data_IF_800489568021
#
_entry.id   IF_800489568021
#
_cell.length_a   1.000
_cell.length_b   1.000
_cell.length_c   1.000
_cell.angle_alpha   90.00
_cell.angle_beta   90.00
_cell.angle_gamma   90.00
#
_symmetry.space_group_name_H-M   'P 1'
#
loop_
_entity.id
_entity.type
_entity.pdbx_description
1 polymer ?
#
# COMPACT_ATOMS: atom_id res chain seq x y z
N UNK A 1 -2.48 5.37 -36.24
CA UNK A 1 -0.50 5.62 -35.60
C UNK A 1 -1.29 6.18 -34.46
N UNK A 2 -0.98 5.70 -33.19
CA UNK A 2 -1.81 5.69 -31.52
C UNK A 2 -0.56 6.66 -31.15
N UNK A 3 -1.22 7.79 -30.32
CA UNK A 3 -0.53 8.85 -29.67
C UNK A 3 1.15 8.14 -28.41
N UNK A 4 0.62 7.16 -27.96
CA UNK A 4 1.31 5.97 -26.67
C UNK A 4 2.40 5.47 -27.78
N UNK A 5 2.41 4.57 -29.17
CA UNK A 5 3.77 4.61 -29.68
C UNK A 5 4.36 5.91 -30.31
N UNK A 6 4.04 7.24 -30.45
CA UNK A 6 5.02 8.24 -30.73
C UNK A 6 5.71 8.77 -29.61
N UNK A 7 4.88 8.42 -27.92
CA UNK A 7 6.03 9.13 -26.99
C UNK A 7 6.72 7.63 -26.23
N UNK A 8 6.57 6.83 -27.06
CA UNK A 8 7.82 5.35 -26.49
C UNK A 8 8.66 5.63 -27.35
N UNK A 9 8.77 5.66 -28.49
CA UNK A 9 9.74 6.35 -30.01
C UNK A 9 10.25 7.40 -29.21
N UNK A 10 9.89 8.53 -29.43
CA UNK A 10 10.33 9.31 -28.79
C UNK A 10 10.83 9.49 -27.44
N UNK A 11 11.09 8.45 -26.53
CA UNK A 11 11.71 8.27 -24.94
C UNK A 11 12.60 7.47 -25.62
N UNK A 12 12.69 6.32 -26.54
CA UNK A 12 13.63 5.61 -27.14
C UNK A 12 15.13 6.16 -28.06
N UNK A 13 14.48 7.94 -28.49
CA UNK A 13 15.31 8.57 -29.19
C UNK A 13 16.31 9.06 -28.56
N UNK A 14 15.25 9.96 -27.38
CA UNK A 14 15.80 10.39 -26.14
C UNK A 14 16.88 10.16 -25.75
N UNK A 15 16.85 8.60 -25.33
CA UNK A 15 17.81 7.92 -24.28
C UNK A 15 18.88 7.60 -25.21
N UNK A 16 19.40 8.24 -26.25
CA UNK A 16 20.42 7.97 -26.89
C UNK A 16 21.15 6.97 -26.15
N UNK A 17 21.48 6.09 -27.12
CA UNK A 17 22.17 5.22 -27.25
C UNK A 17 23.21 4.81 -25.73
N UNK A 18 22.29 4.57 -24.79
CA UNK A 18 23.21 4.26 -23.38
C UNK A 18 24.20 3.05 -23.49
N UNK A 19 25.60 3.26 -23.59
CA UNK A 19 26.32 2.32 -24.15
C UNK A 19 27.11 1.95 -22.79
N UNK A 20 26.67 1.96 -21.73
CA UNK A 20 26.69 1.55 -20.32
C UNK A 20 26.44 -0.02 -20.07
N UNK A 21 27.31 -0.72 -19.66
CA UNK A 21 27.54 -1.85 -19.09
C UNK A 21 26.48 -1.78 -17.66
N UNK A 22 24.83 -1.76 -17.85
CA UNK A 22 24.60 -2.27 -16.81
C UNK A 22 24.82 -3.54 -16.47
N UNK A 23 25.97 -3.16 -15.54
CA UNK A 23 25.97 -4.68 -14.41
C UNK A 23 24.69 -4.60 -13.51
N UNK A 24 23.62 -5.17 -13.66
CA UNK A 24 22.74 -5.35 -12.79
C UNK A 24 23.13 -6.18 -11.53
N UNK A 25 23.57 -5.51 -10.36
CA UNK A 25 24.21 -5.61 -9.55
C UNK A 25 23.55 -6.67 -8.33
N UNK A 26 22.06 -6.05 -8.46
CA UNK A 26 21.26 -6.88 -7.72
C UNK A 26 19.69 -6.52 -7.91
N UNK A 27 19.21 -6.91 -8.64
CA UNK A 27 17.59 -7.21 -9.16
C UNK A 27 16.87 -7.67 -7.75
N UNK A 28 16.91 -6.77 -6.90
CA UNK A 28 16.13 -7.82 -5.44
C UNK A 28 14.53 -7.64 -6.12
N UNK A 29 14.44 -8.61 -7.04
CA UNK A 29 13.10 -8.92 -7.34
C UNK A 29 12.28 -9.59 -6.13
N UNK A 30 11.77 -8.71 -4.85
CA UNK A 30 10.63 -9.15 -4.08
C UNK A 30 9.75 -10.56 -4.42
N UNK A 31 10.61 -11.28 -4.68
CA UNK A 31 9.27 -12.98 -4.78
C UNK A 31 8.22 -12.52 -4.57
N UNK A 32 7.12 -12.99 -5.45
CA UNK A 32 5.96 -12.52 -4.80
C UNK A 32 5.48 -13.18 -3.68
N UNK A 33 5.76 -14.21 -3.13
CA UNK A 33 5.64 -15.21 -2.06
C UNK A 33 6.36 -14.34 -0.54
N UNK A 34 7.43 -13.15 -0.35
CA UNK A 34 7.59 -12.52 0.51
C UNK A 34 6.64 -11.09 0.87
N UNK A 35 5.89 -10.84 -0.53
CA UNK A 35 4.72 -10.03 -0.77
C UNK A 35 3.72 -10.89 0.10
N UNK A 36 3.62 -11.89 0.04
CA UNK A 36 2.39 -12.27 0.28
C UNK A 36 2.09 -12.91 1.75
N UNK A 37 3.50 -13.04 2.18
CA UNK A 37 3.70 -13.40 3.48
C UNK A 37 3.63 -12.45 4.71
N UNK A 38 4.32 -11.24 3.97
CA UNK A 38 3.89 -9.52 4.60
C UNK A 38 2.86 -9.16 4.82
N UNK A 39 1.41 -9.87 3.57
CA UNK A 39 0.31 -9.32 3.89
C UNK A 39 -0.43 -10.19 4.58
N UNK A 40 -0.28 -11.21 4.21
CA UNK A 40 -1.14 -12.55 5.53
C UNK A 40 -0.79 -11.61 7.02
N UNK A 41 0.35 -12.21 7.50
CA UNK A 41 1.15 -11.23 8.59
C UNK A 41 0.75 -9.85 9.01
N UNK A 42 0.15 -8.72 8.03
CA UNK A 42 -0.08 -7.72 8.32
C UNK A 42 -1.44 -7.54 8.68
N UNK A 43 -2.20 -8.18 8.08
CA UNK A 43 -4.06 -8.99 8.17
C UNK A 43 -3.68 -9.54 9.99
N UNK A 44 -3.14 -10.44 9.80
CA UNK A 44 -3.61 -11.15 11.18
C UNK A 44 -3.09 -10.15 12.63
N UNK A 45 -2.17 -9.36 12.34
CA UNK A 45 -1.62 -8.30 13.40
C UNK A 45 -2.65 -7.49 13.18
N UNK A 46 -3.06 -6.94 12.25
CA UNK A 46 -4.04 -5.67 12.29
C UNK A 46 -5.79 -6.20 12.86
N UNK A 47 -5.43 -7.60 12.59
CA UNK A 47 -7.29 -7.96 13.41
C UNK A 47 -7.20 -7.98 14.55
N UNK A 48 -5.85 -8.49 15.27
CA UNK A 48 -5.76 -8.77 16.63
C UNK A 48 -5.29 -7.56 17.35
N UNK A 49 -4.50 -6.62 16.31
CA UNK A 49 -4.48 -5.00 16.95
C UNK A 49 -6.03 -4.08 17.07
N UNK A 50 -6.66 -4.33 15.88
CA UNK A 50 -8.10 -3.64 16.11
C UNK A 50 -9.05 -4.08 17.20
N UNK A 51 -9.07 -5.54 17.58
CA UNK A 51 -10.08 -6.14 18.37
C UNK A 51 -9.29 -5.77 19.62
N UNK A 52 -7.88 -5.76 19.98
CA UNK A 52 -7.59 -4.87 21.08
C UNK A 52 -7.94 -3.72 21.68
N UNK A 53 -7.84 -3.09 20.30
CA UNK A 53 -8.35 -1.20 20.89
C UNK A 53 -9.66 -1.23 20.88
N UNK A 54 -10.36 -2.29 20.37
CA UNK A 54 -11.82 -1.81 20.64
C UNK A 54 -12.44 -2.47 21.96
N UNK A 55 -11.59 -3.58 22.31
CA UNK A 55 -11.99 -3.83 24.01
C UNK A 55 -11.07 -2.81 24.64
N UNK A 56 -9.91 -2.44 24.61
CA UNK A 56 -9.41 -1.34 25.46
C UNK A 56 -10.23 -0.16 25.67
N UNK A 57 -10.77 0.92 24.15
CA UNK A 57 -11.84 1.64 24.19
C UNK A 57 -13.05 1.64 24.79
N UNK A 58 -13.33 0.06 25.02
CA UNK A 58 -14.83 -0.25 25.50
C UNK A 58 -14.48 0.02 27.52
N UNK A 59 -13.68 -1.02 27.64
CA UNK A 59 -13.06 -1.42 28.88
C UNK A 59 -12.80 0.50 29.46
N UNK A 60 -12.18 1.40 28.54
CA UNK A 60 -11.81 2.83 29.80
C UNK A 60 -12.63 3.81 29.32
N UNK A 61 -13.35 3.90 28.36
CA UNK A 61 -14.27 4.57 28.38
C UNK A 61 -15.85 4.54 28.27
N UNK A 62 -16.32 3.03 28.17
CA UNK A 62 -17.59 2.24 28.37
C UNK A 62 -18.56 2.87 27.03
N UNK A 63 -19.72 3.63 27.31
CA UNK A 63 -20.31 3.65 26.26
C UNK A 63 -20.09 5.02 25.04
N UNK A 64 -19.01 5.43 25.52
CA UNK A 64 -18.44 6.51 24.73
C UNK A 64 -17.04 6.18 24.02
N UNK A 65 -16.85 4.95 24.07
CA UNK A 65 -15.95 4.19 23.49
C UNK A 65 -16.67 3.61 22.02
N UNK A 66 -18.02 3.16 21.83
CA UNK A 66 -18.88 2.97 20.87
C UNK A 66 -18.78 3.95 19.89
N UNK A 67 -18.93 5.65 20.48
CA UNK A 67 -18.19 6.52 19.38
C UNK A 67 -17.29 6.93 18.64
N UNK A 68 -16.00 6.36 19.42
CA UNK A 68 -14.89 6.50 19.44
C UNK A 68 -14.49 5.44 18.07
N UNK A 69 -14.86 4.08 18.53
CA UNK A 69 -14.76 2.98 17.64
C UNK A 69 -15.58 3.26 16.50
N UNK A 70 -16.81 3.95 15.89
CA UNK A 70 -17.36 4.39 15.12
C UNK A 70 -16.39 5.27 14.22
N UNK A 71 -16.02 6.61 15.15
CA UNK A 71 -14.93 7.05 14.36
C UNK A 71 -14.13 6.95 14.24
N UNK A 72 -13.07 5.89 14.15
CA UNK A 72 -11.94 5.39 13.78
C UNK A 72 -11.90 3.96 12.80
N UNK A 73 -13.90 3.75 12.56
CA UNK A 73 -13.53 3.07 11.40
C UNK A 73 -14.04 3.82 10.12
N UNK A 74 -14.64 5.07 10.31
CA UNK A 74 -14.71 5.73 9.32
C UNK A 74 -13.10 6.55 9.01
N UNK A 75 -12.27 6.79 10.26
CA UNK A 75 -10.75 7.05 9.88
C UNK A 75 -10.02 6.15 8.96
N UNK A 76 -9.91 4.87 9.12
CA UNK A 76 -9.72 4.24 8.32
C UNK A 76 -10.43 3.80 6.97
N UNK A 77 -11.49 3.47 6.43
CA UNK A 77 -12.30 3.97 5.66
C UNK A 77 -11.79 5.25 4.91
N UNK A 78 -11.61 6.54 5.40
CA UNK A 78 -11.02 7.73 4.34
C UNK A 78 -9.35 7.56 4.40
N UNK A 79 -8.89 6.63 4.74
CA UNK A 79 -7.02 6.37 4.26
C UNK A 79 -7.47 5.22 3.61
N UNK A 80 -8.24 4.52 3.18
CA UNK A 80 -8.31 3.42 2.52
C UNK A 80 -8.95 4.23 0.64
N UNK A 81 -9.88 4.76 0.92
CA UNK A 81 -10.53 5.77 -0.04
C UNK A 81 -9.36 7.07 -0.62
N UNK A 82 -8.96 7.43 0.30
CA UNK A 82 -7.24 8.52 -0.15
C UNK A 82 -6.93 7.60 -1.20
N UNK A 83 -6.29 6.42 -0.58
CA UNK A 83 -5.25 5.62 -1.08
C UNK A 83 -5.82 4.88 -2.31
N UNK A 84 -7.33 4.33 -2.66
CA UNK A 84 -7.34 4.34 -3.94
C UNK A 84 -7.60 5.31 -4.78
N UNK A 85 -8.16 6.51 -4.02
CA UNK A 85 -7.52 7.90 -5.16
C UNK A 85 -6.65 8.44 -5.76
N UNK A 86 -6.23 8.55 -5.04
CA UNK A 86 -4.27 8.89 -5.29
C UNK A 86 -3.33 8.28 -5.69
N UNK A 87 -3.75 6.30 -5.51
CA UNK A 87 -2.32 5.35 -6.26
C UNK A 87 -3.12 4.98 -7.44
#
# INVERSE_FOLDING_TARGET
FTSESASDLAVLLRAGALPATLDVVEERTVGPGLGADSINAGVTAGLIGTAGVVLFMLAAYGLFGVFANIALVLNIGMILAALSTLG
#
